data_IF_896403594024
#
_entry.id   IF_896403594024
#
_cell.length_a   1.000
_cell.length_b   1.000
_cell.length_c   1.000
_cell.angle_alpha   90.00
_cell.angle_beta   90.00
_cell.angle_gamma   90.00
#
_symmetry.space_group_name_H-M   'P 1'
#
loop_
_entity.id
_entity.type
_entity.pdbx_description
1 polymer ?
2 water ?
#
# COMPACT_ATOMS: atom_id res chain seq x y z
N UNK A 1 1.13 8.21 -16.08
CA UNK A 1 2.51 7.82 -16.52
C UNK A 1 3.40 7.25 -15.40
N UNK A 2 3.65 8.03 -14.35
CA UNK A 2 4.62 7.65 -13.31
C UNK A 2 4.31 6.31 -12.63
N UNK A 3 5.35 5.52 -12.33
CA UNK A 3 5.19 4.21 -11.69
C UNK A 3 4.37 4.26 -10.40
N UNK A 4 4.44 5.41 -9.71
CA UNK A 4 3.64 5.63 -8.52
C UNK A 4 2.14 5.66 -8.85
N UNK A 5 1.75 6.49 -9.81
CA UNK A 5 0.36 6.57 -10.23
C UNK A 5 -0.15 5.15 -10.55
N UNK A 6 0.60 4.46 -11.40
CA UNK A 6 0.25 3.14 -11.89
C UNK A 6 0.14 2.07 -10.83
N UNK A 8 -0.32 2.56 -7.59
CA UNK A 8 -1.45 2.97 -6.76
C UNK A 8 -2.73 2.51 -7.42
N UNK A 9 -3.04 3.08 -8.60
CA UNK A 9 -4.30 2.83 -9.30
C UNK A 9 -4.56 1.34 -9.59
N UNK A 10 -3.49 0.62 -9.91
CA UNK A 10 -3.54 -0.83 -10.08
C UNK A 10 -3.95 -1.51 -8.78
N UNK A 12 -5.77 -0.23 -6.12
CA UNK A 12 -7.18 0.07 -5.85
C UNK A 12 -8.09 -0.85 -6.64
N UNK A 13 -7.92 -0.87 -7.97
CA UNK A 13 -8.70 -1.73 -8.88
C UNK A 13 -8.70 -3.17 -8.41
N UNK A 14 -7.57 -3.60 -7.87
CA UNK A 14 -7.45 -4.94 -7.36
C UNK A 14 -7.88 -5.04 -5.88
N UNK A 15 -8.64 -4.03 -5.43
CA UNK A 15 -9.22 -4.03 -4.08
C UNK A 15 -8.21 -3.98 -2.93
N UNK A 16 -6.99 -3.52 -3.21
CA UNK A 16 -6.02 -3.32 -2.16
C UNK A 16 -6.14 -1.90 -1.61
N UNK A 17 -6.30 -1.81 -0.29
CA UNK A 17 -6.41 -0.55 0.41
C UNK A 17 -5.01 -0.07 0.79
N UNK A 18 -4.67 1.18 0.43
CA UNK A 18 -3.31 1.68 0.60
C UNK A 18 -3.10 2.26 1.99
N UNK A 19 -2.12 1.72 2.71
CA UNK A 19 -1.78 2.19 4.05
C UNK A 19 -0.67 3.25 4.05
N UNK A 20 0.26 3.11 3.11
CA UNK A 20 1.54 3.81 3.13
C UNK A 20 2.20 3.72 1.77
N UNK A 21 2.75 4.83 1.31
CA UNK A 21 3.64 4.81 0.14
C UNK A 21 4.98 5.40 0.50
N UNK A 22 6.04 4.91 -0.11
CA UNK A 22 7.32 5.56 0.04
C UNK A 22 8.09 5.61 -1.27
N UNK A 23 8.79 6.73 -1.47
CA UNK A 23 9.70 6.97 -2.57
C UNK A 23 11.09 7.17 -2.01
N UNK A 24 12.08 6.56 -2.66
CA UNK A 24 13.43 6.71 -2.17
C UNK A 24 14.48 6.63 -3.27
N UNK A 25 15.63 7.24 -3.03
CA UNK A 25 16.72 7.24 -4.00
C UNK A 25 17.99 7.15 -3.22
N UNK A 26 19.02 6.55 -3.80
CA UNK A 26 20.26 6.32 -3.08
C UNK A 26 21.46 6.56 -3.96
N UNK A 27 22.48 7.21 -3.44
CA UNK A 27 23.65 7.47 -4.25
C UNK A 27 24.91 7.03 -3.53
N UNK A 28 25.63 6.07 -4.12
CA UNK A 28 26.93 5.64 -3.59
C UNK A 28 27.95 6.73 -3.74
N UNK A 29 28.83 6.81 -2.75
CA UNK A 29 29.70 7.94 -2.60
C UNK A 29 30.98 7.38 -2.00
N UNK A 30 32.01 8.19 -1.87
CA UNK A 30 33.21 7.70 -1.20
C UNK A 30 33.77 8.75 -0.27
N UNK A 31 33.62 8.49 1.02
CA UNK A 31 33.79 9.55 2.01
C UNK A 31 34.68 9.17 3.17
N UNK A 32 35.80 9.89 3.23
CA UNK A 32 36.64 9.98 4.40
C UNK A 32 35.79 10.48 5.56
N UNK A 33 36.17 10.16 6.79
CA UNK A 33 35.57 10.83 7.93
C UNK A 33 35.51 12.34 7.69
N UNK A 34 36.64 12.94 7.33
CA UNK A 34 36.69 14.38 7.07
C UNK A 34 35.69 14.85 6.02
N UNK A 35 35.62 14.15 4.89
CA UNK A 35 34.66 14.51 3.85
C UNK A 35 33.24 14.29 4.30
N UNK A 36 33.04 13.31 5.17
CA UNK A 36 31.71 12.98 5.64
C UNK A 36 31.13 14.15 6.44
N UNK A 37 31.89 14.68 7.39
CA UNK A 37 31.40 15.78 8.20
C UNK A 37 31.29 17.08 7.42
N UNK A 38 32.06 17.16 6.34
CA UNK A 38 31.98 18.28 5.42
C UNK A 38 30.62 18.25 4.70
N UNK A 39 30.28 17.08 4.20
CA UNK A 39 29.05 16.87 3.50
C UNK A 39 27.86 17.12 4.41
N UNK A 40 27.97 16.66 5.67
CA UNK A 40 26.92 16.84 6.67
C UNK A 40 26.72 18.33 6.88
N UNK A 41 27.82 19.03 7.05
CA UNK A 41 27.77 20.47 7.32
C UNK A 41 27.09 21.20 6.17
N UNK A 42 27.35 20.77 4.93
CA UNK A 42 26.73 21.37 3.77
C UNK A 42 25.23 21.06 3.70
N UNK A 43 24.87 19.82 4.06
CA UNK A 43 23.49 19.40 4.09
C UNK A 43 22.69 20.21 5.10
N UNK A 44 23.28 20.50 6.26
CA UNK A 44 22.60 21.25 7.31
C UNK A 44 22.43 22.71 6.91
N UNK A 45 23.38 23.23 6.13
CA UNK A 45 23.23 24.58 5.62
C UNK A 45 22.15 24.62 4.55
N UNK A 46 22.21 23.70 3.60
CA UNK A 46 21.33 23.76 2.44
C UNK A 46 19.87 23.38 2.80
N UNK A 47 19.69 22.40 3.67
CA UNK A 47 18.35 21.95 3.98
C UNK A 47 17.96 22.18 5.42
N UNK A 48 17.71 23.44 5.74
CA UNK A 48 17.44 23.86 7.11
C UNK A 48 16.22 23.20 7.77
N UNK A 49 15.38 22.54 6.98
CA UNK A 49 14.14 21.99 7.51
C UNK A 49 14.35 20.75 8.39
N UNK A 50 15.45 20.02 8.18
CA UNK A 50 15.72 18.76 8.87
C UNK A 50 16.18 18.95 10.31
N UNK A 51 15.81 18.02 11.18
CA UNK A 51 16.46 17.86 12.49
C UNK A 51 17.41 16.70 12.35
N UNK A 52 18.65 16.92 12.81
CA UNK A 52 19.72 15.98 12.59
C UNK A 52 20.10 15.24 13.86
N UNK A 53 20.43 13.97 13.69
CA UNK A 53 21.01 13.16 14.75
C UNK A 53 22.22 12.48 14.11
N UNK A 54 23.37 12.50 14.80
CA UNK A 54 24.50 11.70 14.35
C UNK A 54 24.56 10.44 15.19
N UNK A 55 24.59 9.28 14.55
CA UNK A 55 24.77 8.02 15.25
C UNK A 55 25.99 7.28 14.75
N UNK A 56 26.79 6.76 15.69
CA UNK A 56 28.03 6.06 15.39
C UNK A 56 28.04 4.68 16.06
N UNK A 57 27.47 3.70 15.39
CA UNK A 57 27.59 2.29 15.82
C UNK A 57 28.72 1.62 15.01
N UNK A 58 29.88 1.50 15.65
CA UNK A 58 31.14 1.25 14.96
C UNK A 58 31.27 -0.06 14.16
N UNK A 59 32.09 -0.03 13.11
CA UNK A 59 32.81 1.17 12.65
C UNK A 59 32.11 1.87 11.46
N UNK A 61 29.28 5.43 10.48
CA UNK A 61 28.71 6.70 10.93
C UNK A 61 27.51 7.10 10.09
N UNK A 62 26.49 7.59 10.77
CA UNK A 62 25.19 7.83 10.18
C UNK A 62 24.74 9.22 10.58
N UNK A 63 24.49 10.08 9.61
CA UNK A 63 23.84 11.36 9.88
C UNK A 63 22.42 11.24 9.39
N UNK A 64 21.45 11.29 10.30
CA UNK A 64 20.06 11.13 9.91
C UNK A 64 19.30 12.43 10.03
N UNK A 65 18.82 12.95 8.91
CA UNK A 65 17.99 14.16 8.91
C UNK A 65 16.52 13.88 8.70
N UNK A 66 15.71 14.51 9.51
CA UNK A 66 14.31 14.17 9.60
C UNK A 66 13.46 15.44 9.59
N UNK A 67 12.30 15.37 8.92
CA UNK A 67 11.39 16.51 8.73
C UNK A 67 10.03 16.05 8.26
N UNK A 68 8.98 16.55 8.90
CA UNK A 68 7.62 16.25 8.43
C UNK A 68 6.87 17.49 7.99
N UNK A 69 6.37 17.42 6.76
CA UNK A 69 5.61 18.48 6.10
C UNK A 69 4.15 18.34 6.47
N UNK A 70 3.68 19.17 7.39
CA UNK A 70 2.30 19.03 7.88
C UNK A 70 1.27 19.51 6.87
N UNK A 71 1.65 20.43 6.00
CA UNK A 71 0.72 20.98 5.04
C UNK A 71 0.41 19.94 3.98
N UNK A 72 1.42 19.17 3.62
CA UNK A 72 1.32 18.24 2.51
C UNK A 72 1.20 16.81 3.00
N UNK A 73 1.12 16.66 4.33
CA UNK A 73 0.84 15.38 5.00
C UNK A 73 1.83 14.32 4.53
N UNK A 74 3.11 14.68 4.61
CA UNK A 74 4.19 13.91 3.99
C UNK A 74 5.49 14.03 4.82
N UNK A 75 6.30 12.97 4.83
CA UNK A 75 7.53 12.96 5.64
C UNK A 75 8.81 12.69 4.87
N UNK A 76 9.88 13.37 5.27
CA UNK A 76 11.15 13.25 4.62
C UNK A 76 12.28 12.79 5.54
N UNK A 77 13.21 12.05 4.96
CA UNK A 77 14.39 11.60 5.64
C UNK A 77 15.55 11.72 4.67
N UNK A 78 16.62 12.38 5.11
CA UNK A 78 17.87 12.48 4.36
C UNK A 78 18.96 11.84 5.21
N UNK A 79 19.62 10.86 4.66
CA UNK A 79 20.55 10.08 5.45
C UNK A 79 21.92 9.86 4.76
N UNK A 80 22.98 10.34 5.39
CA UNK A 80 24.37 10.17 4.93
C UNK A 80 25.08 9.10 5.75
N UNK A 81 25.57 8.08 5.09
CA UNK A 81 26.25 7.01 5.79
C UNK A 81 27.66 6.79 5.24
N UNK A 82 28.61 6.56 6.13
CA UNK A 82 29.93 6.07 5.73
C UNK A 82 30.37 4.97 6.67
N UNK A 83 31.09 3.98 6.14
CA UNK A 83 31.75 2.98 7.00
C UNK A 83 33.14 3.50 7.25
N UNK A 84 33.42 3.72 8.54
CA UNK A 84 34.61 4.40 9.03
C UNK A 84 35.93 3.64 8.86
N UNK A 85 35.90 2.32 9.01
CA UNK A 85 37.14 1.51 9.01
C UNK A 85 37.46 0.97 7.62
N UNK A 86 38.20 1.77 6.84
CA UNK A 86 38.65 1.39 5.49
C UNK A 86 39.45 2.51 4.83
N UNK A 87 40.55 2.12 4.17
CA UNK A 87 41.27 3.07 3.32
C UNK A 87 40.80 3.00 1.85
N UNK A 88 39.60 2.45 1.66
CA UNK A 88 38.75 2.77 0.51
C UNK A 88 37.26 2.68 0.89
N UNK A 89 36.71 3.77 1.46
CA UNK A 89 35.47 3.64 2.21
C UNK A 89 34.23 3.62 1.33
N UNK A 90 33.27 2.80 1.72
CA UNK A 90 32.01 2.77 1.03
C UNK A 90 30.99 3.65 1.78
N UNK A 91 30.40 4.59 1.04
CA UNK A 91 29.50 5.57 1.58
C UNK A 91 28.28 5.69 0.69
N UNK A 92 27.20 6.25 1.23
CA UNK A 92 26.05 6.60 0.43
C UNK A 92 25.22 7.75 1.01
N UNK A 93 24.42 8.37 0.14
CA UNK A 93 23.44 9.33 0.55
C UNK A 93 22.06 8.82 0.16
N UNK A 94 21.12 8.82 1.11
CA UNK A 94 19.80 8.29 0.85
C UNK A 94 18.72 9.35 1.09
N UNK A 95 17.81 9.53 0.14
CA UNK A 95 16.72 10.49 0.27
C UNK A 95 15.39 9.78 0.20
N UNK A 96 14.54 10.06 1.18
CA UNK A 96 13.32 9.25 1.30
C UNK A 96 12.07 10.06 1.61
N UNK A 97 11.02 9.86 0.82
CA UNK A 97 9.71 10.47 1.09
C UNK A 97 8.66 9.41 1.38
N UNK A 99 4.40 8.71 3.18
CA UNK A 99 3.15 9.19 3.78
C UNK A 99 2.17 8.07 4.08
N UNK A 100 1.34 8.28 5.11
CA UNK A 100 0.24 7.37 5.44
C UNK A 100 -1.05 7.77 4.74
N UNK A 101 -0.97 8.73 3.83
CA UNK A 101 -2.17 9.28 3.21
C UNK A 101 -1.98 9.42 1.72
N UNK A 102 -3.04 9.14 0.99
CA UNK A 102 -3.03 9.28 -0.45
C UNK A 102 -2.90 10.76 -0.76
N UNK A 103 -2.03 11.09 -1.71
CA UNK A 103 -1.78 12.49 -1.98
C UNK A 103 -2.81 13.04 -2.96
N UNK A 104 -2.88 14.37 -3.08
CA UNK A 104 -3.73 14.98 -4.10
C UNK A 104 -3.52 14.34 -5.48
N UNK A 105 -2.25 14.20 -5.88
CA UNK A 105 -1.90 13.63 -7.17
C UNK A 105 -0.66 12.76 -7.10
N UNK A 106 -0.86 11.45 -7.22
CA UNK A 106 0.24 10.51 -7.30
C UNK A 106 1.31 10.97 -8.26
N UNK A 107 0.89 11.55 -9.38
CA UNK A 107 1.84 12.00 -10.40
C UNK A 107 2.61 13.26 -10.05
N UNK A 108 1.94 14.24 -9.45
CA UNK A 108 2.65 15.45 -9.07
C UNK A 108 3.63 15.20 -7.95
N UNK A 109 3.37 14.20 -7.10
CA UNK A 109 4.28 13.94 -6.00
C UNK A 109 5.52 13.19 -6.49
N UNK A 110 5.32 12.19 -7.36
CA UNK A 110 6.47 11.51 -7.96
C UNK A 110 7.35 12.49 -8.73
N UNK A 111 6.74 13.33 -9.56
CA UNK A 111 7.52 14.30 -10.35
C UNK A 111 8.24 15.28 -9.45
N UNK A 112 7.65 15.60 -8.32
CA UNK A 112 8.30 16.45 -7.33
C UNK A 112 9.52 15.84 -6.72
N UNK A 113 9.38 14.59 -6.30
CA UNK A 113 10.44 13.83 -5.70
C UNK A 113 11.62 13.71 -6.67
N UNK A 114 11.32 13.28 -7.89
CA UNK A 114 12.31 13.15 -8.95
C UNK A 114 13.06 14.46 -9.09
N UNK A 115 12.30 15.55 -9.12
CA UNK A 115 12.84 16.88 -9.21
C UNK A 115 13.85 17.20 -8.08
N UNK A 116 13.43 17.01 -6.82
CA UNK A 116 14.26 17.25 -5.64
C UNK A 116 15.50 16.38 -5.60
N UNK A 117 15.36 15.17 -6.11
CA UNK A 117 16.42 14.20 -6.24
C UNK A 117 17.62 14.81 -6.95
N UNK A 118 17.37 15.44 -8.09
CA UNK A 118 18.41 16.01 -8.94
C UNK A 118 19.11 17.14 -8.24
N UNK A 119 18.36 17.92 -7.48
CA UNK A 119 18.96 18.99 -6.67
C UNK A 119 19.86 18.43 -5.57
N UNK A 120 19.44 17.34 -4.95
CA UNK A 120 20.17 16.79 -3.82
C UNK A 120 21.41 16.03 -4.29
N UNK A 121 21.27 15.24 -5.35
CA UNK A 121 22.31 14.31 -5.76
C UNK A 121 23.14 14.82 -6.91
N UNK A 122 22.64 15.83 -7.62
CA UNK A 122 23.34 16.40 -8.78
C UNK A 122 23.70 15.34 -9.83
N UNK A 123 22.83 14.35 -9.96
CA UNK A 123 22.99 13.26 -10.89
C UNK A 123 21.64 12.56 -10.99
N UNK A 124 21.36 11.93 -12.12
CA UNK A 124 20.11 11.22 -12.28
C UNK A 124 20.25 9.85 -11.62
N UNK A 125 19.35 9.56 -10.69
CA UNK A 125 19.47 8.34 -9.89
C UNK A 125 18.23 7.52 -10.04
N UNK A 126 18.32 6.23 -9.73
CA UNK A 126 17.18 5.33 -9.82
C UNK A 126 16.24 5.68 -8.69
N UNK A 127 14.95 5.75 -9.00
CA UNK A 127 13.95 6.08 -8.01
C UNK A 127 13.14 4.86 -7.65
N UNK A 128 13.04 4.56 -6.35
CA UNK A 128 12.36 3.36 -5.90
C UNK A 128 10.99 3.68 -5.30
N UNK A 129 9.96 3.01 -5.81
CA UNK A 129 8.59 3.16 -5.33
C UNK A 129 8.11 1.91 -4.62
N UNK A 130 7.51 2.09 -3.44
CA UNK A 130 6.99 0.98 -2.65
C UNK A 130 5.70 1.36 -1.96
N UNK A 131 4.65 0.57 -2.22
CA UNK A 131 3.36 0.75 -1.56
C UNK A 131 3.05 -0.39 -0.58
N UNK A 132 2.45 -0.02 0.55
CA UNK A 132 1.93 -0.96 1.52
C UNK A 132 0.42 -0.79 1.59
N UNK A 133 -0.28 -1.90 1.70
CA UNK A 133 -1.74 -1.89 1.73
C UNK A 133 -2.29 -3.14 2.37
N UNK A 134 -3.60 -3.12 2.63
CA UNK A 134 -4.28 -4.27 3.21
C UNK A 134 -5.48 -4.68 2.39
N UNK A 135 -5.91 -5.92 2.59
CA UNK A 135 -7.12 -6.47 1.94
C UNK A 135 -8.35 -6.25 2.80
N UNK A 136 -9.49 -6.09 2.12
CA UNK A 136 -10.78 -5.83 2.77
C UNK A 136 -11.27 -7.01 3.62
N UNK A 137 -11.40 -6.78 4.93
CA UNK A 137 -11.81 -7.82 5.90
C UNK A 137 -13.34 -7.96 6.07
N UNK A 138 -14.10 -7.19 5.28
CA UNK A 138 -15.56 -7.24 5.26
C UNK A 138 -16.05 -8.60 4.73
N UNK A 140 -18.83 -9.94 4.60
CA UNK A 140 -20.01 -9.74 3.74
C UNK A 140 -19.74 -9.78 2.23
N UNK A 141 -18.56 -9.32 1.79
CA UNK A 141 -18.25 -9.28 0.35
C UNK A 141 -17.92 -10.68 -0.23
N UNK A 142 -17.20 -11.48 0.56
CA UNK A 142 -16.83 -12.83 0.14
C UNK A 142 -18.01 -13.82 0.20
N UNK A 143 -18.81 -13.69 1.27
CA UNK A 143 -20.04 -14.48 1.45
C UNK A 143 -20.99 -14.30 0.26
N UNK A 144 -21.18 -13.04 -0.14
CA UNK A 144 -22.08 -12.69 -1.25
C UNK A 144 -21.59 -13.16 -2.61
N UNK A 145 -20.28 -13.11 -2.83
CA UNK A 145 -19.70 -13.48 -4.12
C UNK A 145 -19.88 -14.97 -4.38
N UNK A 146 -19.51 -15.79 -3.39
CA UNK A 146 -19.65 -17.24 -3.47
C UNK A 146 -21.11 -17.66 -3.65
N UNK A 147 -22.01 -16.98 -2.93
CA UNK A 147 -23.45 -17.17 -3.09
C UNK A 147 -23.85 -17.12 -4.56
N UNK A 148 -23.37 -16.10 -5.26
CA UNK A 148 -23.65 -15.91 -6.68
C UNK A 148 -23.00 -16.98 -7.55
N UNK A 149 -21.71 -17.22 -7.30
CA UNK A 149 -21.00 -18.28 -7.98
C UNK A 149 -21.82 -19.56 -7.90
N UNK A 150 -22.34 -19.86 -6.70
CA UNK A 150 -23.22 -21.00 -6.45
C UNK A 150 -24.56 -20.88 -7.19
N UNK A 151 -25.16 -19.69 -7.12
CA UNK A 151 -26.42 -19.42 -7.80
C UNK A 151 -26.31 -19.68 -9.29
N UNK A 152 -25.18 -19.28 -9.87
CA UNK A 152 -24.91 -19.51 -11.28
C UNK A 152 -24.46 -20.93 -11.54
N UNK A 153 -23.65 -21.45 -10.62
CA UNK A 153 -23.35 -22.87 -10.61
C UNK A 153 -24.60 -23.66 -10.90
N UNK A 154 -25.75 -23.11 -10.52
CA UNK A 154 -27.01 -23.81 -10.64
C UNK A 154 -27.97 -23.12 -11.60
N UNK A 155 -28.16 -21.81 -11.42
CA UNK A 155 -29.16 -21.07 -12.18
C UNK A 155 -30.30 -20.54 -11.31
N UNK A 159 -33.99 -16.74 -8.21
CA UNK A 159 -33.27 -16.19 -7.07
C UNK A 159 -34.19 -15.33 -6.21
N UNK A 160 -33.65 -14.77 -5.14
CA UNK A 160 -34.36 -13.79 -4.34
C UNK A 160 -34.00 -13.89 -2.86
N UNK A 161 -33.83 -12.76 -2.21
CA UNK A 161 -32.52 -12.32 -1.73
C UNK A 161 -32.55 -11.87 -0.29
N UNK A 162 -31.37 -11.53 0.23
CA UNK A 162 -31.27 -11.00 1.58
C UNK A 162 -29.99 -10.21 1.81
N UNK A 163 -29.78 -9.81 3.06
CA UNK A 163 -28.44 -9.48 3.60
C UNK A 163 -28.48 -8.95 5.05
N UNK A 164 -27.61 -9.49 5.92
CA UNK A 164 -27.54 -9.13 7.34
C UNK A 164 -26.09 -9.10 7.87
N UNK A 165 -25.83 -8.53 9.08
CA UNK A 165 -24.48 -8.30 9.61
C UNK A 165 -23.35 -9.21 9.08
N UNK A 166 -23.49 -10.52 9.24
CA UNK A 166 -22.54 -11.50 8.68
C UNK A 166 -23.26 -12.71 8.08
N UNK A 167 -24.19 -12.44 7.16
CA UNK A 167 -25.18 -13.42 6.71
C UNK A 167 -25.69 -13.10 5.29
N UNK A 168 -25.98 -14.15 4.51
CA UNK A 168 -26.60 -14.00 3.18
C UNK A 168 -27.44 -15.23 2.82
N UNK A 169 -28.68 -14.98 2.39
CA UNK A 169 -29.59 -16.04 1.94
C UNK A 169 -30.28 -15.71 0.62
N UNK A 170 -30.57 -16.74 -0.16
CA UNK A 170 -31.15 -16.60 -1.49
C UNK A 170 -32.21 -17.70 -1.68
N UNK A 171 -33.34 -17.33 -2.27
CA UNK A 171 -34.28 -18.31 -2.81
C UNK A 171 -34.20 -18.23 -4.33
N UNK A 172 -34.31 -19.36 -5.04
CA UNK A 172 -34.14 -19.37 -6.48
C UNK A 172 -34.97 -20.43 -7.19
N UNK A 173 -34.84 -20.51 -8.51
CA UNK A 173 -35.53 -21.51 -9.32
C UNK A 173 -34.69 -21.92 -10.53
N UNK A 174 -34.77 -23.20 -10.90
CA UNK A 174 -34.23 -23.69 -12.18
C UNK A 174 -35.09 -24.79 -12.75
N UNK A 175 -35.15 -24.84 -14.08
CA UNK A 175 -35.91 -25.87 -14.79
C UNK A 175 -35.14 -27.20 -14.73
N UNK A 176 -34.19 -27.27 -13.80
CA UNK A 176 -33.31 -28.42 -13.63
C UNK A 176 -33.92 -29.60 -12.85
N UNK A 177 -34.90 -29.34 -11.98
CA UNK A 177 -35.53 -30.39 -11.17
C UNK A 177 -37.05 -30.42 -11.26
N UNK A 178 -37.65 -31.49 -10.72
CA UNK A 178 -39.10 -31.68 -10.75
C UNK A 178 -39.85 -30.72 -9.80
N UNK A 179 -39.31 -30.57 -8.60
CA UNK A 179 -40.01 -29.95 -7.48
C UNK A 179 -39.87 -28.44 -7.40
N UNK A 180 -40.77 -27.84 -6.63
CA UNK A 180 -40.96 -26.41 -6.51
C UNK A 180 -41.82 -26.23 -5.27
N UNK A 181 -42.00 -24.98 -4.85
CA UNK A 181 -43.14 -24.61 -4.01
C UNK A 181 -43.62 -23.19 -4.34
N UNK A 183 -45.65 -20.50 -2.22
CA UNK A 183 -46.46 -19.82 -1.21
C UNK A 183 -46.38 -18.31 -1.38
N UNK A 184 -46.80 -17.58 -0.35
CA UNK A 184 -47.05 -16.15 -0.48
C UNK A 184 -46.22 -15.53 -1.59
N UNK A 185 -46.85 -15.14 -2.69
CA UNK A 185 -46.08 -14.57 -3.79
C UNK A 185 -44.58 -14.92 -3.70
N UNK A 186 -44.25 -16.18 -3.95
CA UNK A 186 -43.68 -16.62 -5.21
C UNK A 186 -43.40 -18.12 -5.20
N UNK A 187 -42.31 -18.50 -5.87
CA UNK A 187 -42.23 -19.81 -6.51
C UNK A 187 -40.78 -20.24 -6.72
N UNK A 189 -37.31 -23.19 -5.59
CA UNK A 189 -36.81 -24.55 -5.34
C UNK A 189 -35.29 -24.70 -5.09
N UNK A 190 -34.65 -23.59 -4.68
CA UNK A 190 -33.25 -23.61 -4.25
C UNK A 190 -33.01 -22.53 -3.21
N UNK A 191 -32.50 -22.91 -2.04
CA UNK A 191 -32.05 -21.97 -1.00
C UNK A 191 -30.56 -22.12 -0.71
N UNK A 192 -29.82 -21.03 -0.94
CA UNK A 192 -28.40 -20.91 -0.61
C UNK A 192 -28.23 -20.02 0.62
N UNK A 193 -27.43 -20.45 1.58
CA UNK A 193 -27.21 -19.66 2.80
C UNK A 193 -25.78 -19.76 3.35
N UNK A 194 -25.11 -18.60 3.40
CA UNK A 194 -23.76 -18.47 3.96
C UNK A 194 -23.76 -17.68 5.28
N UNK A 195 -22.86 -18.04 6.20
CA UNK A 195 -22.68 -17.31 7.48
C UNK A 195 -21.19 -17.28 7.86
N UNK A 196 -20.74 -16.15 8.43
CA UNK A 196 -19.31 -15.88 8.70
C UNK A 196 -18.67 -16.64 9.87
N UNK A 203 -16.06 -21.05 7.31
CA UNK A 203 -17.31 -20.39 6.98
C UNK A 203 -18.41 -21.34 6.52
N UNK A 204 -19.64 -20.99 6.88
CA UNK A 204 -20.79 -21.91 6.76
C UNK A 204 -21.50 -21.82 5.40
N UNK A 205 -21.80 -22.97 4.80
CA UNK A 205 -22.64 -23.00 3.60
C UNK A 205 -23.81 -23.97 3.79
N UNK A 206 -25.00 -23.56 3.34
CA UNK A 206 -26.18 -24.42 3.34
C UNK A 206 -26.95 -24.33 2.03
N UNK A 207 -27.15 -25.47 1.39
CA UNK A 207 -27.81 -25.58 0.09
C UNK A 207 -28.95 -26.62 0.15
N UNK A 208 -30.16 -26.22 -0.25
CA UNK A 208 -31.38 -27.01 -0.05
C UNK A 208 -32.44 -26.97 -1.15
N UNK A 209 -33.17 -28.07 -1.30
CA UNK A 209 -34.25 -28.22 -2.30
C UNK A 209 -35.48 -28.87 -1.68
N UNK A 210 -36.67 -28.27 -1.89
CA UNK A 210 -36.91 -26.92 -2.39
C UNK A 210 -36.50 -25.77 -1.46
N UNK A 211 -36.59 -25.97 -0.14
CA UNK A 211 -36.08 -25.01 0.85
C UNK A 211 -35.23 -25.71 1.92
N UNK A 212 -34.31 -24.97 2.53
CA UNK A 212 -33.69 -25.45 3.77
C UNK A 212 -34.63 -25.24 4.98
N UNK A 213 -35.13 -26.35 5.54
CA UNK A 213 -36.14 -26.34 6.62
C UNK A 213 -35.55 -26.28 8.05
N UNK A 214 -36.39 -26.66 9.02
CA UNK A 214 -36.09 -26.58 10.47
C UNK A 214 -37.08 -27.39 11.33
#
# INVERSE_FOLDING_TARGET
>A
LTPLAQXAEGXERQDVSIDKWTLHAKQNLSLTEKEFYQKVQRLKQEYRQYDWVIAREDKXIKAIGTYTDKKNRTSFRLQLVTTLKKHNPTSYLLYEQXSLETPDSWNDTYEQFERETLGIFQEKVVIFTCLNGHLDDNXNIVLQKKANQLLNEFQARSVEHVVEPNFVSISAFTDEWEEYIXTSKHKXNLQIALRSAGXGGKHTVTVGTPIVTTEY
#
